data_IF_160429966916
#
_entry.id   IF_160429966916
#
_cell.length_a   1.000
_cell.length_b   1.000
_cell.length_c   1.000
_cell.angle_alpha   90.00
_cell.angle_beta   90.00
_cell.angle_gamma   90.00
#
_symmetry.space_group_name_H-M   'P 1'
#
loop_
_entity.id
_entity.type
_entity.pdbx_description
1 polymer ?
#
# COMPACT_ATOMS: atom_id res chain seq x y z
N UNK A 1 5.10 7.81 7.80
CA UNK A 1 4.83 6.33 6.94
C UNK A 1 5.62 5.39 6.36
N UNK A 2 5.97 3.94 7.37
CA UNK A 2 6.89 3.27 6.60
C UNK A 2 6.14 2.33 6.34
N UNK A 3 5.94 1.22 4.91
CA UNK A 3 5.25 0.45 4.27
C UNK A 3 6.38 -0.77 3.97
N UNK A 4 6.14 -1.87 3.83
CA UNK A 4 7.39 -2.63 3.73
C UNK A 4 6.00 -3.80 2.72
N UNK A 5 6.79 -3.73 1.00
CA UNK A 5 6.22 -4.24 -0.01
C UNK A 5 6.94 -5.79 -0.27
N UNK A 6 6.23 -6.56 0.32
CA UNK A 6 7.16 -7.70 -0.05
C UNK A 6 6.29 -8.64 -1.82
N UNK A 7 6.92 -9.22 -2.44
CA UNK A 7 6.91 -9.25 -3.64
C UNK A 7 7.03 -10.40 -4.18
N UNK A 8 6.54 -11.39 -4.65
CA UNK A 8 6.44 -12.99 -5.09
C UNK A 8 6.02 -12.96 -6.36
N UNK A 9 6.87 -14.14 -7.24
CA UNK A 9 6.55 -14.73 -8.51
C UNK A 9 5.31 -15.86 -8.04
N UNK A 10 4.23 -16.00 -9.34
CA UNK A 10 3.58 -17.45 -8.60
C UNK A 10 3.91 -18.21 -10.03
N UNK A 11 3.69 -19.36 -9.56
CA UNK A 11 3.52 -20.31 -10.96
C UNK A 11 2.85 -20.16 -12.40
N UNK A 12 1.83 -19.50 -12.21
CA UNK A 12 1.47 -18.88 -13.37
C UNK A 12 2.32 -18.07 -14.18
N UNK A 13 3.39 -17.38 -13.41
CA UNK A 13 4.10 -16.02 -13.97
C UNK A 13 3.82 -14.81 -13.60
N UNK A 14 2.69 -14.62 -13.03
CA UNK A 14 2.54 -13.28 -12.33
C UNK A 14 3.36 -13.26 -11.49
N UNK A 15 3.16 -11.11 -10.96
CA UNK A 15 3.87 -11.49 -9.88
C UNK A 15 2.85 -10.69 -8.76
N UNK A 16 2.85 -11.05 -7.17
CA UNK A 16 2.23 -10.34 -6.45
C UNK A 16 2.58 -9.56 -5.82
N UNK A 17 1.94 -8.51 -5.65
CA UNK A 17 2.92 -7.64 -4.22
C UNK A 17 1.91 -7.33 -2.87
N UNK A 18 2.27 -7.47 -1.73
CA UNK A 18 1.53 -7.34 -0.69
C UNK A 18 2.18 -6.16 0.39
N UNK A 19 1.50 -5.47 1.15
CA UNK A 19 2.19 -4.88 2.34
C UNK A 19 1.54 -5.45 3.31
N UNK A 20 3.01 -5.94 4.23
CA UNK A 20 2.89 -6.17 5.57
C UNK A 20 2.34 -5.55 6.63
N UNK A 21 2.10 -4.11 6.25
CA UNK A 21 1.64 -3.35 7.85
C UNK A 21 0.02 -3.77 7.30
N UNK A 22 -0.19 -3.58 6.60
CA UNK A 22 -1.81 -3.50 5.68
C UNK A 22 -2.46 -5.05 5.32
N UNK A 23 -3.06 -5.55 6.40
CA UNK A 23 -3.29 -7.29 5.68
C UNK A 23 -4.66 -7.47 4.91
N UNK A 24 -4.45 -7.78 3.64
CA UNK A 24 -5.16 -7.79 2.42
C UNK A 24 -5.11 -6.23 1.60
N UNK A 25 -4.11 -5.65 1.68
CA UNK A 25 -3.41 -4.43 0.45
C UNK A 25 -2.76 -5.61 -0.49
N UNK A 26 -2.92 -6.27 -1.02
CA UNK A 26 -2.52 -7.10 -2.08
C UNK A 26 -2.88 -6.58 -3.65
N UNK A 27 -1.95 -6.78 -5.03
CA UNK A 27 -2.13 -6.35 -6.08
C UNK A 27 -1.35 -7.23 -6.70
N UNK A 28 -1.67 -7.91 -8.12
CA UNK A 28 -1.10 -8.82 -9.12
C UNK A 28 -0.51 -7.66 -10.09
N UNK A 29 0.48 -8.22 -10.95
CA UNK A 29 0.90 -7.25 -11.95
C UNK A 29 1.65 -8.87 -12.95
N UNK A 30 1.85 -8.24 -14.51
CA UNK A 30 2.26 -8.71 -15.27
C UNK A 30 4.14 -8.65 -15.29
N UNK A 31 4.03 -7.61 -14.58
CA UNK A 31 5.88 -7.40 -14.15
C UNK A 31 6.28 -6.97 -13.01
N UNK A 32 7.37 -7.17 -12.15
CA UNK A 32 7.38 -7.32 -11.08
C UNK A 32 7.11 -5.74 -10.31
N UNK A 33 7.49 -4.72 -11.15
CA UNK A 33 7.23 -3.07 -11.42
C UNK A 33 5.76 -3.05 -11.11
N UNK A 34 5.09 -3.65 -12.06
CA UNK A 34 3.39 -3.55 -12.01
C UNK A 34 2.94 -3.87 -10.92
N UNK A 35 3.40 -5.20 -10.10
CA UNK A 35 2.83 -5.47 -9.05
C UNK A 35 2.74 -4.05 -7.85
N UNK A 36 4.11 -3.86 -7.63
CA UNK A 36 4.75 -3.01 -6.97
C UNK A 36 4.13 -1.85 -6.88
N UNK A 37 4.06 -1.47 -7.95
CA UNK A 37 3.24 0.30 -8.62
C UNK A 37 1.38 0.22 -7.79
N UNK A 38 1.16 -1.12 -8.26
CA UNK A 38 -0.54 -1.74 -8.07
C UNK A 38 -0.16 -1.33 -6.49
N UNK A 39 0.24 -2.34 -5.78
CA UNK A 39 0.20 -2.37 -4.02
C UNK A 39 0.63 -1.16 -3.19
N UNK A 40 1.38 -0.42 -4.04
CA UNK A 40 1.89 0.89 -3.32
C UNK A 40 0.37 1.96 -3.74
N UNK A 41 -0.08 1.96 -4.78
CA UNK A 41 -1.54 2.50 -4.85
C UNK A 41 -2.61 2.27 -3.77
N UNK A 42 -3.10 0.80 -3.84
CA UNK A 42 -3.68 0.18 -2.72
C UNK A 42 -3.25 0.46 -1.67
N UNK A 43 -2.07 0.39 -1.23
CA UNK A 43 -2.04 1.03 0.80
C UNK A 43 -2.06 2.19 0.45
N UNK A 44 -2.00 3.38 -0.26
CA UNK A 44 -2.56 5.03 -0.38
C UNK A 44 -3.90 5.17 -0.22
N UNK A 45 -4.46 4.51 -1.14
CA UNK A 45 -6.02 4.28 -1.05
C UNK A 45 -6.65 3.71 0.27
N UNK A 46 -6.56 2.83 0.85
CA UNK A 46 -6.36 2.45 2.91
C UNK A 46 -6.23 3.26 3.51
N UNK A 47 -5.00 4.07 3.42
CA UNK A 47 -4.54 4.91 4.53
C UNK A 47 -5.80 6.13 4.13
N UNK A 48 -6.01 6.82 2.60
CA UNK A 48 -7.02 7.63 2.73
C UNK A 48 -8.30 7.42 3.20
N UNK A 49 -8.87 6.22 3.04
CA UNK A 49 -10.61 4.98 3.82
C UNK A 49 -10.30 5.60 5.19
N UNK A 50 -9.15 5.41 5.43
CA UNK A 50 -8.93 5.25 6.92
C UNK A 50 -9.00 6.63 7.37
N UNK A 51 -8.57 7.35 7.02
CA UNK A 51 -8.66 9.11 7.37
C UNK A 51 -9.99 9.10 7.36
N UNK A 52 -11.13 9.01 6.24
CA UNK A 52 -12.12 9.52 6.14
C UNK A 52 -13.24 8.85 6.87
N UNK A 53 -12.80 7.75 7.34
CA UNK A 53 -13.61 7.08 8.43
C UNK A 53 -13.27 7.57 10.07
N UNK A 54 -11.99 8.73 10.28
CA UNK A 54 -11.63 8.57 11.43
C UNK A 54 -11.06 7.81 12.06
N UNK A 55 -10.33 6.48 11.59
CA UNK A 55 -9.65 5.84 11.61
C UNK A 55 -8.04 6.26 12.05
N UNK A 56 -7.35 5.81 13.09
CA UNK A 56 -5.24 6.32 13.60
C UNK A 56 -4.79 5.42 12.42
N UNK A 57 -4.53 6.48 11.33
CA UNK A 57 -3.34 6.02 10.57
C UNK A 57 -1.78 6.80 11.61
N UNK A 58 -0.77 5.61 11.35
CA UNK A 58 0.60 5.90 12.48
C UNK A 58 1.50 6.39 11.34
N UNK A 59 1.58 7.53 12.40
CA UNK A 59 2.92 8.74 11.61
C UNK A 59 2.23 9.74 10.36
N UNK A 60 1.11 9.76 10.57
CA UNK A 60 0.23 10.72 9.37
C UNK A 60 0.76 12.68 9.40
N UNK A 61 0.96 12.38 11.08
CA UNK A 61 1.13 14.45 11.19
C UNK A 61 2.47 14.74 10.45
N UNK A 62 3.23 13.61 10.15
CA UNK A 62 4.56 14.14 9.24
C UNK A 62 4.31 14.53 7.87
N UNK A 63 3.13 14.01 7.19
CA UNK A 63 3.01 14.37 5.88
C UNK A 63 2.72 15.54 5.31
N UNK A 64 1.65 15.91 6.07
CA UNK A 64 0.31 17.53 5.84
C UNK A 64 1.22 18.50 6.71
N UNK A 65 2.20 19.89 6.16
CA UNK A 65 2.13 20.63 6.81
C UNK A 65 0.47 22.06 7.09
N UNK A 66 0.01 21.82 7.65
CA UNK A 66 -1.34 22.68 7.97
C UNK A 66 -0.52 24.08 8.45
N UNK A 67 -0.56 24.82 8.04
CA UNK A 67 -0.82 26.83 8.27
C UNK A 67 -2.01 27.33 8.32
N UNK A 68 -1.87 26.89 9.77
CA UNK A 68 -3.38 28.65 10.42
C UNK A 68 -3.23 29.69 10.20
#
# INVERSE_FOLDING_TARGET
MNFTVEVEQEEDGRWLGEVAELPGALAYGQTREEAIARVQALALRVVADRLEHGESVPQMAAVFSVIT
#
